data_IF_576332109177
#
_entry.id   IF_576332109177
#
_cell.length_a   1.000
_cell.length_b   1.000
_cell.length_c   1.000
_cell.angle_alpha   90.00
_cell.angle_beta   90.00
_cell.angle_gamma   90.00
#
_symmetry.space_group_name_H-M   'P 1'
#
loop_
_entity.id
_entity.type
_entity.pdbx_description
1 polymer ?
#
# COMPACT_ATOMS: atom_id res chain seq x y z
N UNK A 1 -33.92 25.13 -11.80
CA UNK A 1 -32.16 25.97 -11.16
C UNK A 1 -32.32 24.49 -9.96
N UNK A 2 -33.09 23.39 -9.15
CA UNK A 2 -32.41 22.19 -8.49
C UNK A 2 -31.50 21.96 -8.83
N UNK A 3 -31.44 21.22 -9.79
CA UNK A 3 -30.12 20.28 -10.61
C UNK A 3 -29.10 20.91 -10.18
N UNK A 4 -28.59 21.87 -10.42
CA UNK A 4 -27.19 22.74 -10.38
C UNK A 4 -27.03 22.52 -9.02
N UNK A 5 -27.43 22.70 -8.08
CA UNK A 5 -26.72 22.68 -6.62
C UNK A 5 -26.84 21.20 -6.10
N UNK A 6 -27.68 20.58 -6.28
CA UNK A 6 -27.54 19.16 -6.16
C UNK A 6 -26.02 18.38 -7.35
N UNK A 7 -26.02 18.64 -7.98
CA UNK A 7 -24.53 18.22 -8.79
C UNK A 7 -23.23 19.38 -7.78
N UNK A 8 -23.22 20.36 -7.93
CA UNK A 8 -22.62 20.94 -6.43
C UNK A 8 -22.51 20.27 -5.38
N UNK A 9 -23.03 19.84 -4.43
CA UNK A 9 -22.88 19.57 -3.62
C UNK A 9 -22.57 18.03 -3.49
N UNK A 10 -22.70 16.96 -4.49
CA UNK A 10 -22.21 15.54 -5.00
C UNK A 10 -21.04 16.08 -5.07
N UNK A 11 -20.41 16.64 -6.11
CA UNK A 11 -19.06 17.25 -6.63
C UNK A 11 -18.53 17.61 -4.93
N UNK A 12 -18.84 18.11 -4.40
CA UNK A 12 -18.52 18.37 -2.92
C UNK A 12 -18.29 17.01 -2.31
N UNK A 13 -19.03 16.42 -1.67
CA UNK A 13 -19.10 15.20 -1.35
C UNK A 13 -17.87 13.86 -2.00
N UNK A 14 -17.85 14.24 -3.04
CA UNK A 14 -17.11 13.54 -3.68
C UNK A 14 -15.51 13.56 -3.63
N UNK A 15 -15.26 15.38 -3.14
CA UNK A 15 -14.26 16.00 -2.96
C UNK A 15 -13.90 15.74 -1.60
N UNK A 16 -14.07 15.76 -0.90
CA UNK A 16 -14.73 15.03 0.33
C UNK A 16 -14.04 13.78 0.58
N UNK A 17 -14.59 12.36 0.15
CA UNK A 17 -13.87 11.19 0.20
C UNK A 17 -13.14 11.04 -0.54
N UNK A 18 -12.41 11.64 -1.84
CA UNK A 18 -10.95 11.92 -2.26
C UNK A 18 -10.44 12.46 -0.91
N UNK A 19 -10.10 13.44 -0.65
CA UNK A 19 -9.22 14.19 0.49
C UNK A 19 -8.84 13.29 1.57
N UNK A 20 -9.95 12.71 2.31
CA UNK A 20 -10.11 11.35 3.24
C UNK A 20 -9.18 10.26 2.68
N UNK A 21 -9.26 9.96 1.52
CA UNK A 21 -8.70 8.35 1.13
C UNK A 21 -7.18 9.02 0.78
N UNK A 22 -6.97 10.56 0.55
CA UNK A 22 -5.31 10.71 0.67
C UNK A 22 -4.63 10.74 1.65
N UNK A 23 -5.75 11.66 2.53
CA UNK A 23 -5.37 11.61 4.33
C UNK A 23 -4.87 10.35 4.56
N UNK A 24 -5.60 9.00 4.31
CA UNK A 24 -5.06 7.99 5.00
C UNK A 24 -4.12 7.11 4.14
N UNK A 25 -3.80 7.51 2.51
CA UNK A 25 -2.81 7.50 2.31
C UNK A 25 -1.52 8.28 2.19
N UNK A 26 -1.67 9.15 2.94
CA UNK A 26 -0.55 9.47 3.39
C UNK A 26 0.21 9.42 5.53
N UNK A 27 -1.18 8.76 5.87
CA UNK A 27 -0.99 8.33 6.93
C UNK A 27 -0.02 6.88 6.66
N UNK A 28 -0.89 6.10 5.79
CA UNK A 28 -0.02 4.80 5.88
C UNK A 28 1.23 4.81 5.19
N UNK A 29 0.93 5.39 4.63
CA UNK A 29 3.11 5.90 3.81
C UNK A 29 4.23 6.16 5.05
N UNK A 30 3.22 7.20 6.22
CA UNK A 30 4.52 7.41 7.64
C UNK A 30 4.25 6.42 7.80
N UNK A 31 3.11 5.28 8.80
CA UNK A 31 3.32 4.12 9.14
C UNK A 31 4.58 3.17 8.10
N UNK A 32 4.26 3.03 7.68
CA UNK A 32 5.19 2.45 6.34
C UNK A 32 7.00 2.79 7.10
N UNK A 33 7.43 3.88 6.77
CA UNK A 33 8.49 4.55 6.89
C UNK A 33 9.01 4.46 9.09
N UNK A 34 7.74 4.21 9.30
CA UNK A 34 8.13 3.86 10.91
C UNK A 34 8.42 2.93 11.44
N UNK A 35 7.97 1.94 10.48
CA UNK A 35 8.57 0.51 10.70
C UNK A 35 9.38 -0.29 10.19
N UNK A 36 9.80 0.38 9.08
CA UNK A 36 11.55 0.95 8.40
C UNK A 36 12.64 1.34 9.50
N UNK A 37 11.81 2.46 10.39
CA UNK A 37 12.95 3.45 11.05
C UNK A 37 12.87 1.91 12.26
N UNK A 38 11.72 1.41 12.50
CA UNK A 38 11.90 0.69 13.56
C UNK A 38 12.65 -0.68 13.27
N UNK A 39 13.11 -0.72 12.52
CA UNK A 39 13.84 -2.23 11.86
C UNK A 39 15.21 -1.53 11.94
N UNK A 40 15.57 -0.89 11.44
CA UNK A 40 16.72 0.13 11.18
C UNK A 40 17.29 0.73 12.23
N UNK A 41 17.23 1.15 13.43
CA UNK A 41 17.15 1.16 14.67
C UNK A 41 16.72 0.78 15.36
N UNK A 42 15.98 -0.51 16.01
CA UNK A 42 15.85 -1.17 17.16
C UNK A 42 15.09 -0.30 17.67
N UNK A 43 13.81 0.48 17.36
CA UNK A 43 13.34 1.59 17.86
C UNK A 43 12.18 0.61 18.42
N UNK A 44 12.18 0.68 20.11
CA UNK A 44 10.81 0.28 20.16
C UNK A 44 9.64 1.27 20.82
N UNK A 45 9.92 2.23 20.51
CA UNK A 45 8.95 4.18 20.60
C UNK A 45 8.49 4.21 18.89
N UNK A 46 9.31 3.87 18.24
CA UNK A 46 8.86 3.67 16.30
C UNK A 46 7.36 2.34 16.51
N UNK A 47 7.98 1.21 17.26
CA UNK A 47 6.90 0.46 17.14
C UNK A 47 5.56 0.39 17.55
N UNK A 48 5.59 1.23 19.24
CA UNK A 48 4.66 2.19 19.52
C UNK A 48 3.71 2.75 18.25
N UNK A 49 4.61 3.53 18.00
CA UNK A 49 4.38 4.73 17.27
C UNK A 49 3.17 3.89 15.86
N UNK A 50 3.82 2.81 15.16
CA UNK A 50 3.51 2.73 14.16
C UNK A 50 1.68 1.61 14.80
N UNK A 51 1.88 1.06 15.85
CA UNK A 51 0.17 0.73 16.33
C UNK A 51 -0.64 1.46 17.04
N UNK A 52 0.06 2.51 17.20
CA UNK A 52 -1.20 3.89 17.42
C UNK A 52 -1.49 4.32 15.77
N UNK A 53 -0.80 4.68 15.30
CA UNK A 53 -1.21 5.22 13.55
C UNK A 53 -2.08 3.63 13.34
N UNK A 54 -1.90 2.52 13.41
CA UNK A 54 -2.91 1.29 12.56
C UNK A 54 -3.84 1.70 13.35
N UNK A 55 -4.02 1.87 14.21
CA UNK A 55 -5.71 2.04 15.09
C UNK A 55 -6.36 3.16 14.06
N UNK A 56 -5.92 4.21 14.08
CA UNK A 56 -6.38 5.55 13.20
C UNK A 56 -6.47 5.36 11.58
N UNK A 57 -5.85 4.24 11.01
CA UNK A 57 -5.92 3.73 9.84
C UNK A 57 -7.23 2.99 9.82
N UNK A 58 -7.57 1.98 10.58
CA UNK A 58 -8.92 1.18 10.62
C UNK A 58 -9.96 1.80 11.35
N UNK A 59 -9.63 3.18 11.95
CA UNK A 59 -10.82 3.96 12.18
C UNK A 59 -10.97 4.82 10.80
N UNK A 60 -10.08 5.36 10.22
CA UNK A 60 -10.36 6.09 8.85
C UNK A 60 -11.20 5.38 7.56
N UNK A 61 -10.78 3.76 7.80
CA UNK A 61 -11.65 3.45 6.78
C UNK A 61 -12.97 2.69 6.84
N UNK A 62 -13.01 2.58 8.21
CA UNK A 62 -14.72 2.47 8.96
C UNK A 62 -15.17 3.79 7.66
N UNK A 63 -14.77 5.04 8.61
CA UNK A 63 -15.57 6.09 8.56
C UNK A 63 -15.71 6.39 6.82
N UNK A 64 -14.76 6.19 5.86
CA UNK A 64 -14.63 6.50 4.29
C UNK A 64 -15.86 5.67 4.06
N UNK A 65 -15.86 4.13 4.34
CA UNK A 65 -17.11 3.38 3.66
C UNK A 65 -18.51 3.78 3.72
N UNK A 66 -18.60 4.23 5.70
CA UNK A 66 -19.84 4.69 5.96
C UNK A 66 -19.86 6.38 5.09
N UNK A 67 -19.28 7.14 4.39
CA UNK A 67 -19.05 8.36 3.83
C UNK A 67 -19.73 7.39 2.63
N UNK A 68 -19.10 6.45 2.30
CA UNK A 68 -19.31 6.04 0.55
C UNK A 68 -20.78 5.58 0.42
N UNK A 69 -20.78 4.70 1.25
CA UNK A 69 -22.38 4.20 1.35
C UNK A 69 -23.23 4.83 1.61
N UNK A 70 -23.25 6.04 2.72
CA UNK A 70 -24.39 6.79 2.21
C UNK A 70 -24.69 8.02 1.16
N UNK A 71 -23.42 8.23 0.65
CA UNK A 71 -23.36 8.91 -0.59
C UNK A 71 -24.31 8.22 -1.72
N UNK A 72 -24.14 6.87 -2.17
CA UNK A 72 -24.65 6.05 -3.07
C UNK A 72 -25.87 5.82 -2.56
N UNK A 73 -26.41 5.65 -1.37
CA UNK A 73 -27.68 5.69 -0.72
C UNK A 73 -28.24 6.95 -1.08
N UNK A 74 -28.11 7.77 -1.01
CA UNK A 74 -28.99 9.38 -1.16
C UNK A 74 -29.17 9.77 -2.31
N UNK A 75 -27.70 9.77 -3.53
CA UNK A 75 -27.23 10.41 -4.47
C UNK A 75 -28.01 9.72 -5.68
N UNK A 76 -27.91 8.08 -5.56
CA UNK A 76 -28.13 7.34 -6.78
C UNK A 76 -26.71 7.96 -8.39
N UNK A 77 -25.92 7.78 -8.02
CA UNK A 77 -25.40 7.79 -8.95
C UNK A 77 -24.90 7.86 -10.14
N UNK A 78 -24.66 8.23 -11.04
CA UNK A 78 -24.61 7.66 -12.37
C UNK A 78 -23.04 6.54 -12.76
N UNK A 79 -23.59 5.61 -13.59
CA UNK A 79 -22.79 4.35 -14.17
C UNK A 79 -20.60 5.10 -13.92
N UNK A 80 -21.04 6.39 -14.06
CA UNK A 80 -19.12 6.98 -13.66
C UNK A 80 -19.20 6.86 -12.68
N UNK A 81 -19.79 7.70 -11.88
CA UNK A 81 -19.47 8.27 -10.68
C UNK A 81 -19.84 7.08 -9.67
N UNK A 82 -20.47 6.45 -9.71
CA UNK A 82 -20.61 4.69 -9.20
C UNK A 82 -19.34 4.05 -9.48
N UNK A 83 -18.78 4.64 -10.52
CA UNK A 83 -17.48 3.23 -10.42
C UNK A 83 -16.39 4.28 -9.75
N UNK A 84 -16.33 5.24 -9.84
CA UNK A 84 -15.50 6.54 -8.75
C UNK A 84 -15.49 5.68 -7.42
N UNK A 85 -16.92 5.97 -6.66
CA UNK A 85 -16.62 5.61 -5.86
C UNK A 85 -16.44 4.20 -5.42
N UNK A 86 -16.78 3.71 -5.79
CA UNK A 86 -16.35 1.79 -5.90
C UNK A 86 -14.88 1.41 -5.62
N UNK A 87 -14.29 2.44 -7.20
CA UNK A 87 -12.90 2.65 -7.07
C UNK A 87 -12.40 3.33 -5.66
N UNK A 88 -13.00 4.55 -5.04
CA UNK A 88 -12.47 5.04 -3.76
C UNK A 88 -12.36 3.60 -2.56
N UNK A 89 -13.88 3.41 -2.57
CA UNK A 89 -13.79 1.72 -1.25
C UNK A 89 -12.50 0.56 -1.41
N UNK A 90 -12.42 0.42 -3.06
CA UNK A 90 -11.53 -0.18 -2.87
C UNK A 90 -9.83 0.01 -2.81
N UNK A 91 -9.57 1.03 -2.91
CA UNK A 91 -8.39 2.07 -2.53
C UNK A 91 -8.23 1.71 -1.12
N UNK A 92 -9.29 2.34 -0.35
CA UNK A 92 -9.34 2.08 0.67
C UNK A 92 -8.86 1.29 1.52
N UNK A 93 -9.38 0.07 1.09
CA UNK A 93 -9.25 -1.28 1.56
C UNK A 93 -8.01 -1.85 1.22
N UNK A 94 -7.34 -1.50 0.35
CA UNK A 94 -5.65 -1.83 -0.42
C UNK A 94 -4.68 -0.71 0.56
N UNK A 95 -5.00 0.46 1.06
CA UNK A 95 -4.61 1.26 1.99
C UNK A 95 -4.62 0.80 3.36
N UNK A 96 -5.39 0.28 4.01
CA UNK A 96 -5.99 -0.64 5.01
C UNK A 96 -4.82 -1.53 4.75
N UNK A 97 -5.11 -2.32 3.90
CA UNK A 97 -4.02 -3.95 4.08
C UNK A 97 -2.41 -3.17 4.10
N UNK A 98 -1.96 -2.39 3.70
CA UNK A 98 -0.65 -1.47 3.64
C UNK A 98 -0.42 -1.81 4.91
N UNK A 99 -0.82 -0.76 5.80
CA UNK A 99 -0.70 -0.46 6.93
C UNK A 99 -0.54 -1.35 7.91
N UNK A 100 -1.73 -2.59 7.96
CA UNK A 100 -2.18 -3.83 8.28
C UNK A 100 0.00 -4.47 8.03
N UNK A 101 0.25 -4.47 7.02
CA UNK A 101 1.41 -5.17 6.65
C UNK A 101 2.62 -4.38 7.68
N UNK A 102 2.52 -2.86 7.67
CA UNK A 102 3.16 -2.29 7.97
C UNK A 102 3.52 -2.38 9.52
N UNK A 103 2.42 -3.08 9.92
CA UNK A 103 1.92 -3.05 11.50
C UNK A 103 2.58 -4.32 12.03
N UNK A 104 2.61 -5.72 11.21
CA UNK A 104 3.26 -6.84 11.16
C UNK A 104 4.63 -6.19 11.12
N UNK A 105 5.10 -6.29 10.08
CA UNK A 105 6.53 -5.66 10.23
C UNK A 105 7.03 -4.62 11.59
N UNK A 106 6.36 -3.66 12.05
CA UNK A 106 6.76 -3.17 13.67
C UNK A 106 6.70 -4.32 14.73
N UNK A 107 5.58 -5.52 14.78
CA UNK A 107 5.62 -6.63 15.81
C UNK A 107 6.59 -7.44 15.58
N UNK A 108 7.32 -7.96 14.10
CA UNK A 108 8.00 -8.56 14.09
C UNK A 108 9.69 -7.67 14.75
N UNK A 109 9.66 -6.59 14.43
CA UNK A 109 10.70 -5.90 14.95
C UNK A 109 10.80 -5.87 16.84
N UNK A 110 9.51 -6.10 16.94
CA UNK A 110 9.50 -6.11 18.62
C UNK A 110 9.91 -7.22 19.26
N UNK A 111 9.61 -8.49 18.27
CA UNK A 111 10.08 -9.85 18.74
C UNK A 111 11.36 -9.95 18.50
N UNK A 112 11.67 -9.60 17.21
CA UNK A 112 13.64 -9.47 17.78
C UNK A 112 14.25 -8.95 18.55
N UNK A 113 13.98 -7.33 19.00
CA UNK A 113 14.38 -6.84 19.56
C UNK A 113 14.46 -7.57 21.03
N UNK A 114 13.17 -8.01 21.64
CA UNK A 114 13.20 -8.76 23.11
C UNK A 114 13.65 -10.14 23.12
N UNK A 115 13.89 -11.06 22.15
CA UNK A 115 15.06 -12.02 21.69
C UNK A 115 16.49 -11.84 22.08
N UNK A 116 17.21 -10.56 22.02
CA UNK A 116 18.19 -10.46 21.57
C UNK A 116 18.95 -11.26 20.25
N UNK A 117 18.13 -11.54 19.58
CA UNK A 117 19.08 -12.26 18.62
C UNK A 117 20.28 -11.45 18.02
N UNK A 118 20.93 -12.08 17.17
CA UNK A 118 22.25 -11.81 16.51
C UNK A 118 21.88 -10.68 15.44
N UNK A 119 22.28 -9.27 15.60
CA UNK A 119 22.45 -8.22 14.58
C UNK A 119 22.90 -8.60 13.33
N UNK A 120 23.44 -9.76 13.35
CA UNK A 120 24.74 -10.15 12.03
C UNK A 120 23.65 -10.18 10.66
N UNK A 121 22.38 -10.45 10.55
CA UNK A 121 21.48 -10.40 9.48
C UNK A 121 21.70 -9.74 8.77
N UNK A 122 21.34 -9.54 7.15
CA UNK A 122 21.35 -8.44 6.26
C UNK A 122 20.17 -7.70 6.00
N UNK A 123 20.31 -6.93 7.80
CA UNK A 123 18.81 -6.07 7.66
C UNK A 123 18.51 -4.66 6.96
N UNK A 124 19.39 -4.23 6.33
CA UNK A 124 19.96 -3.14 5.22
C UNK A 124 19.38 -3.46 3.52
N UNK A 125 19.81 -4.55 3.61
CA UNK A 125 18.68 -4.49 2.11
C UNK A 125 17.30 -4.27 2.10
N UNK A 126 16.56 -4.83 3.33
CA UNK A 126 15.03 -4.48 3.65
C UNK A 126 14.88 -2.78 4.01
N UNK A 127 16.05 -2.29 3.96
CA UNK A 127 15.74 -0.85 4.17
C UNK A 127 15.24 -0.31 2.89
N UNK A 128 16.47 -1.00 1.89
CA UNK A 128 16.23 -0.16 0.04
C UNK A 128 14.57 -1.05 -0.48
N UNK A 129 14.48 -2.22 -0.36
CA UNK A 129 12.68 -2.56 -0.48
C UNK A 129 11.93 -1.86 0.16
N UNK A 130 12.28 -1.58 1.27
CA UNK A 130 11.13 -0.72 1.70
C UNK A 130 11.13 0.92 1.55
N UNK A 131 11.82 1.66 1.12
CA UNK A 131 12.19 2.64 0.45
C UNK A 131 12.04 2.39 -1.55
N UNK A 132 11.46 1.34 -1.91
CA UNK A 132 10.99 1.10 -3.08
C UNK A 132 9.39 1.13 -3.15
N UNK A 133 9.15 0.61 -1.99
CA UNK A 133 7.87 0.32 -1.49
C UNK A 133 6.47 1.16 -0.82
N UNK A 134 7.72 2.42 -0.41
CA UNK A 134 7.00 3.60 0.24
C UNK A 134 7.02 4.39 -1.72
N UNK A 135 8.06 4.52 -1.83
CA UNK A 135 8.33 5.23 -3.11
C UNK A 135 7.14 4.93 -4.10
N UNK A 136 6.58 3.57 -4.32
CA UNK A 136 5.80 3.24 -5.20
C UNK A 136 4.16 3.46 -4.81
N UNK A 137 3.95 3.58 -3.33
CA UNK A 137 2.91 3.54 -2.89
C UNK A 137 2.15 5.21 -3.06
N UNK A 138 3.28 6.02 -3.04
CA UNK A 138 3.83 7.66 -3.12
C UNK A 138 2.76 7.88 -4.50
N UNK A 139 4.03 7.10 -5.66
CA UNK A 139 3.39 7.90 -7.05
C UNK A 139 2.12 6.85 -7.17
N UNK A 140 1.73 6.09 -6.88
CA UNK A 140 -0.01 5.55 -6.68
C UNK A 140 -0.56 6.59 -5.66
N UNK A 141 -0.72 6.65 -4.93
CA UNK A 141 -1.56 8.61 -4.54
C UNK A 141 -1.41 9.16 -5.08
N UNK A 142 -0.75 9.96 -6.09
CA UNK A 142 -0.26 10.85 -7.09
C UNK A 142 -1.06 10.57 -7.94
N UNK A 143 -0.71 9.67 -8.72
CA UNK A 143 -1.39 9.18 -10.00
C UNK A 143 -2.90 8.82 -9.94
N UNK A 144 -3.32 8.58 -8.90
CA UNK A 144 -4.55 8.09 -8.13
C UNK A 144 -6.09 9.65 -7.84
N UNK A 145 -4.87 10.27 -7.24
CA UNK A 145 -5.67 11.82 -7.37
C UNK A 145 -5.87 12.49 -8.65
N UNK A 146 -4.54 12.22 -9.87
CA UNK A 146 -4.97 13.00 -10.85
C UNK A 146 -5.33 11.69 -11.67
N UNK A 147 -6.03 10.52 -11.85
CA UNK A 147 -6.57 9.64 -12.59
C UNK A 147 -5.39 9.41 -13.82
N UNK A 148 -4.29 9.74 -13.45
CA UNK A 148 -3.31 9.66 -14.48
C UNK A 148 -2.84 7.77 -14.90
N UNK A 149 -3.48 7.94 -16.04
CA UNK A 149 -3.28 6.02 -16.60
C UNK A 149 -1.58 5.82 -17.24
N UNK A 150 -0.41 6.93 -17.34
CA UNK A 150 0.49 6.48 -17.67
C UNK A 150 1.02 6.56 -16.50
N UNK A 151 1.09 7.47 -15.77
CA UNK A 151 1.92 7.06 -14.26
C UNK A 151 1.31 5.27 -13.78
N UNK A 152 0.06 5.18 -13.74
CA UNK A 152 -0.71 3.92 -13.51
C UNK A 152 0.16 2.93 -14.19
N UNK A 153 0.84 2.62 -15.71
CA UNK A 153 1.07 1.90 -15.84
C UNK A 153 2.69 1.91 -15.33
N UNK A 154 3.71 2.52 -15.43
CA UNK A 154 4.75 3.08 -15.21
C UNK A 154 4.79 2.22 -13.85
N UNK A 155 4.00 2.50 -12.97
CA UNK A 155 4.10 1.59 -11.72
C UNK A 155 3.76 0.28 -11.29
N UNK A 156 3.11 -0.49 -12.24
CA UNK A 156 3.19 -2.16 -12.53
C UNK A 156 4.23 -2.10 -13.26
N UNK A 157 5.02 -1.24 -13.85
CA UNK A 157 6.43 -1.66 -14.09
C UNK A 157 7.52 -2.00 -12.94
N UNK A 158 7.47 -0.98 -11.93
CA UNK A 158 8.26 -0.65 -10.83
C UNK A 158 8.02 -2.02 -9.70
N UNK A 159 6.57 -2.29 -10.10
CA UNK A 159 6.37 -3.07 -8.66
C UNK A 159 7.36 -4.30 -9.36
N UNK A 160 7.38 -4.97 -10.38
CA UNK A 160 8.71 -6.13 -10.62
C UNK A 160 9.91 -5.86 -10.25
N UNK A 161 10.26 -4.67 -10.11
CA UNK A 161 11.55 -4.52 -9.36
C UNK A 161 11.63 -4.96 -7.66
N UNK A 162 10.48 -5.19 -6.83
CA UNK A 162 10.37 -5.29 -5.92
C UNK A 162 10.18 -6.51 -5.47
N UNK A 163 9.39 -7.20 -6.98
CA UNK A 163 9.51 -8.94 -6.40
C UNK A 163 10.75 -8.99 -6.91
N UNK A 164 11.92 -8.28 -7.92
CA UNK A 164 13.28 -8.87 -7.82
C UNK A 164 14.19 -8.99 -6.91
N UNK A 165 13.83 -7.92 -6.13
CA UNK A 165 14.77 -7.42 -4.63
C UNK A 165 14.05 -8.54 -3.76
N UNK A 166 13.18 -9.01 -3.68
CA UNK A 166 12.92 -9.42 -2.47
C UNK A 166 13.05 -11.07 -3.06
N UNK A 167 12.68 -11.84 -4.06
CA UNK A 167 13.59 -13.13 -4.88
C UNK A 167 15.19 -13.00 -4.35
N UNK A 168 15.69 -11.78 -4.40
CA UNK A 168 17.53 -12.06 -4.29
C UNK A 168 17.45 -12.18 -2.94
N UNK A 169 16.75 -11.42 -2.17
CA UNK A 169 17.47 -11.37 -1.03
C UNK A 169 16.76 -12.73 0.38
N UNK A 170 15.86 -13.26 -0.51
CA UNK A 170 15.13 -14.68 -0.18
C UNK A 170 16.45 -15.82 -0.42
N UNK A 171 17.01 -15.81 -1.80
CA UNK A 171 18.53 -16.82 -1.99
C UNK A 171 19.46 -16.19 -1.11
N UNK A 172 19.31 -14.98 -0.62
CA UNK A 172 20.57 -14.76 0.38
C UNK A 172 20.86 -15.31 1.53
N UNK A 173 19.30 -14.70 2.34
CA UNK A 173 19.37 -15.66 3.27
C UNK A 173 19.06 -17.38 3.38
N UNK A 174 18.80 -17.90 1.98
CA UNK A 174 19.59 -19.46 2.31
C UNK A 174 20.77 -19.49 2.01
N UNK A 175 21.87 -18.65 1.74
CA UNK A 175 22.96 -18.58 2.10
C UNK A 175 23.54 -18.64 3.52
N UNK A 176 23.01 -18.11 4.46
CA UNK A 176 23.04 -17.41 5.84
C UNK A 176 22.39 -18.84 6.44
N UNK A 177 21.79 -19.17 6.11
CA UNK A 177 21.07 -21.00 6.83
C UNK A 177 22.06 -21.63 6.67
N UNK A 178 22.41 -22.44 5.45
CA UNK A 178 23.35 -22.77 4.77
C UNK A 178 24.80 -22.78 5.94
N UNK A 179 25.30 -21.82 6.02
CA UNK A 179 26.79 -21.38 6.29
C UNK A 179 26.22 -21.63 8.11
N UNK A 180 25.00 -21.20 8.36
CA UNK A 180 25.12 -21.30 10.12
C UNK A 180 23.75 -21.75 10.15
N UNK A 181 23.24 -23.13 10.77
CA UNK A 181 22.16 -23.11 10.87
C UNK A 181 21.38 -22.76 12.16
N UNK A 182 22.12 -21.65 13.15
CA UNK A 182 21.60 -20.90 13.77
C UNK A 182 20.92 -19.80 13.68
N UNK A 183 21.29 -19.51 12.52
CA UNK A 183 20.83 -18.56 12.01
C UNK A 183 18.78 -18.59 11.16
N UNK A 184 18.40 -19.52 11.27
CA UNK A 184 17.60 -20.17 10.09
C UNK A 184 16.23 -18.77 11.51
N UNK A 185 15.97 -19.62 12.25
CA UNK A 185 14.53 -18.87 13.07
C UNK A 185 14.89 -16.92 12.48
N UNK A 186 16.04 -16.52 12.89
CA UNK A 186 16.35 -15.39 12.26
C UNK A 186 16.29 -14.88 11.07
N UNK A 187 16.92 -15.74 10.15
CA UNK A 187 16.66 -15.58 8.77
C UNK A 187 15.11 -15.50 8.09
N UNK A 188 14.42 -16.55 8.95
CA UNK A 188 12.71 -16.77 8.91
C UNK A 188 12.26 -15.46 9.26
N UNK A 189 12.29 -14.60 10.06
CA UNK A 189 11.82 -13.54 10.02
C UNK A 189 12.15 -12.12 9.60
N UNK A 190 13.12 -12.18 9.12
CA UNK A 190 13.68 -11.01 8.26
C UNK A 190 13.10 -11.78 6.48
N UNK A 191 12.61 -12.82 6.27
CA UNK A 191 12.18 -13.54 5.27
C UNK A 191 10.58 -12.67 5.49
N UNK A 192 9.77 -13.11 5.99
CA UNK A 192 8.27 -12.93 6.74
C UNK A 192 8.49 -10.85 6.51
N UNK A 193 9.82 -10.46 7.28
CA UNK A 193 9.65 -8.77 7.00
C UNK A 193 9.80 -8.21 5.24
N UNK A 194 10.37 -8.88 4.46
CA UNK A 194 10.50 -8.97 2.87
C UNK A 194 9.84 -9.33 2.40
N UNK A 195 9.03 -10.07 2.84
CA UNK A 195 7.42 -10.67 2.60
C UNK A 195 6.07 -9.35 2.40
N UNK A 196 6.61 -8.71 3.75
CA UNK A 196 5.38 -7.66 4.19
C UNK A 196 5.43 -6.65 3.02
N UNK A 197 6.71 -6.16 2.72
CA UNK A 197 7.75 -5.14 2.05
C UNK A 197 6.63 -5.37 0.55
N UNK A 198 7.14 -6.88 0.00
CA UNK A 198 6.35 -6.48 -1.35
C UNK A 198 4.80 -7.04 -1.44
N UNK A 199 4.40 -7.30 -0.23
CA UNK A 199 3.22 -7.25 -0.08
C UNK A 199 2.30 -5.40 -0.46
N UNK A 200 3.23 -4.54 0.11
CA UNK A 200 2.73 -3.18 -0.05
C UNK A 200 3.05 -2.73 -1.50
N UNK A 201 3.78 -3.85 -2.14
CA UNK A 201 4.50 -2.92 -3.49
C UNK A 201 2.82 -3.73 -3.96
N UNK A 202 2.00 -4.93 -4.14
CA UNK A 202 1.41 -5.52 -4.33
C UNK A 202 -0.18 -4.62 -4.57
N UNK A 203 -0.13 -4.03 -2.88
CA UNK A 203 -1.58 -3.55 -2.75
C UNK A 203 -1.10 -1.98 -3.78
N UNK A 204 0.21 -1.70 -3.87
CA UNK A 204 0.28 -0.17 -5.00
C UNK A 204 -0.53 -0.08 -6.10
N UNK A 205 0.44 -1.88 -7.08
CA UNK A 205 0.16 -2.21 -7.97
C UNK A 205 -1.72 -2.02 -8.26
N UNK A 206 -2.29 -3.28 -7.36
CA UNK A 206 -3.71 -2.96 -7.47
C UNK A 206 -4.58 -2.07 -7.00
N UNK A 207 -3.80 -1.03 -6.43
CA UNK A 207 -4.28 0.66 -6.85
C UNK A 207 -4.31 1.38 -8.33
N UNK A 208 -3.04 0.95 -8.55
CA UNK A 208 -2.74 1.63 -10.25
C UNK A 208 -3.68 0.59 -10.90
N UNK A 209 -3.77 -0.26 -10.84
CA UNK A 209 -5.09 -1.07 -12.09
C UNK A 209 -6.21 -0.58 -12.01
N UNK A 210 -7.00 -0.23 -10.91
CA UNK A 210 -8.09 0.54 -10.27
C UNK A 210 -7.94 2.10 -11.39
N UNK A 211 -6.99 2.72 -11.00
CA UNK A 211 -7.00 3.76 -12.12
C UNK A 211 -7.56 3.48 -13.08
N UNK A 212 -6.79 2.49 -14.23
CA UNK A 212 -6.82 2.27 -15.58
C UNK A 212 -8.35 1.92 -15.96
N UNK A 213 -8.63 1.15 -14.72
CA UNK A 213 -10.18 0.43 -14.67
C UNK A 213 -11.33 1.90 -15.07
N UNK A 214 -10.83 2.97 -14.09
CA UNK A 214 -11.56 4.16 -13.59
C UNK A 214 -11.78 5.17 -15.24
N UNK A 215 -10.58 5.05 -15.74
CA UNK A 215 -10.27 5.75 -16.74
C UNK A 215 -10.62 5.06 -18.30
N UNK A 216 -10.58 4.29 -18.22
CA UNK A 216 -10.49 3.04 -19.86
C UNK A 216 -11.92 2.76 -19.48
N UNK A 217 -12.30 2.11 -18.67
CA UNK A 217 -13.38 1.14 -18.28
C UNK A 217 -13.08 -0.30 -18.63
N UNK A 218 -11.63 -0.57 -18.68
CA UNK A 218 -11.09 -2.06 -18.99
C UNK A 218 -10.42 -2.65 -17.42
N UNK A 219 -10.74 -3.61 -17.48
CA UNK A 219 -10.20 -4.37 -16.44
C UNK A 219 -9.03 -5.13 -17.09
N UNK A 220 -7.99 -4.38 -16.54
CA UNK A 220 -6.60 -5.61 -16.63
C UNK A 220 -5.86 -6.08 -15.72
N UNK A 221 -6.39 -6.51 -14.43
CA UNK A 221 -6.08 -7.45 -13.76
C UNK A 221 -5.53 -8.87 -14.36
N UNK A 222 -4.87 -9.22 -13.68
CA UNK A 222 -4.31 -10.68 -14.62
C UNK A 222 -3.82 -10.50 -16.11
N UNK A 223 -3.55 -9.42 -16.55
CA UNK A 223 -3.62 -9.31 -17.88
C UNK A 223 -1.45 -8.66 -18.09
N UNK A 224 -1.58 -9.60 -18.98
CA UNK A 224 0.16 -9.08 -19.57
C UNK A 224 0.71 -7.95 -19.71
N UNK A 225 2.04 -7.08 -19.23
CA UNK A 225 2.23 -6.49 -19.24
C UNK A 225 2.27 -5.06 -20.43
N UNK A 226 2.51 -5.76 -21.59
CA UNK A 226 2.83 -5.87 -22.82
C UNK A 226 1.59 -5.42 -23.62
N UNK A 227 0.26 -6.24 -22.99
CA UNK A 227 -0.70 -5.91 -23.38
C UNK A 227 -1.97 -4.92 -23.06
N UNK A 228 -1.21 -4.57 -21.40
CA UNK A 228 -1.76 -3.23 -20.53
C UNK A 228 -1.35 -2.59 -21.79
N UNK A 229 0.11 -2.17 -22.03
CA UNK A 229 0.61 -0.95 -22.93
C UNK A 229 -0.10 -0.41 -24.32
N UNK A 230 -0.16 -2.08 -24.82
CA UNK A 230 -0.64 -1.62 -26.22
C UNK A 230 -2.29 -1.33 -26.01
N UNK A 231 -3.36 -1.94 -24.91
CA UNK A 231 -4.80 -1.54 -24.91
C UNK A 231 -4.81 -0.12 -24.25
N UNK A 232 -3.92 0.72 -23.72
CA UNK A 232 -4.20 1.56 -22.67
C UNK A 232 -3.18 3.38 -22.85
N UNK A 233 -1.72 2.63 -23.87
CA UNK A 233 -0.87 3.95 -24.00
C UNK A 233 -1.60 4.03 -25.69
#
# INVERSE_FOLDING_TARGET
MPDKHLSSQFDSELNSVSARVMEMGGLVESQIRQAVYALSQFSLEAVDTVASMETRINAMEVEIDQELSSIIARRQPTARDLRLLLAFSKATANLERMGDEANKMARMVRSIIESGAPRSLPSSDLRTAAELASGLLRKTLDAFARLDVKAAVAILKEDDLIDKEFDGFVRKLITYMMEDPRTISPSLDLLFLAKAIERIGDHSKNVAELIIYLVKGKDVRHTALDEIESAVL
#
